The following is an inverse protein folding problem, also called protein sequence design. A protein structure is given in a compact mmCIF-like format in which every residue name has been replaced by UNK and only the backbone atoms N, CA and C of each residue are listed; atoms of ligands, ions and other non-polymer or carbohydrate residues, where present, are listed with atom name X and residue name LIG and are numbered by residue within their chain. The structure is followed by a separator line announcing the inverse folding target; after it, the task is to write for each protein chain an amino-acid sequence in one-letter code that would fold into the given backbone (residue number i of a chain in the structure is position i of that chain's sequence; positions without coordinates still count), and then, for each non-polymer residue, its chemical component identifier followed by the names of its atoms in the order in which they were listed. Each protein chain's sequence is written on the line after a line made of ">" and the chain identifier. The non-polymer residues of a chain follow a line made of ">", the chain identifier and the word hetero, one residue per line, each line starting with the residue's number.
data_IF_683348750677
#
_entry.id   IF_683348750677
#
_cell.length_a   1.000
_cell.length_b   1.000
_cell.length_c   1.000
_cell.angle_alpha   90.00
_cell.angle_beta   90.00
_cell.angle_gamma   90.00
#
_symmetry.space_group_name_H-M   'P 1'
#
loop_
_entity.id
_entity.type
_entity.pdbx_description
1 polymer ?
#
# COMPACT_ATOMS: atom_id res chain seq x y z
N UNK A 1 20.43 4.45 30.01
CA UNK A 1 19.66 4.75 28.53
C UNK A 1 19.49 3.79 28.08
N UNK A 2 19.01 3.94 27.26
CA UNK A 2 18.80 2.21 26.15
C UNK A 2 19.53 2.80 24.69
N UNK A 3 20.64 1.79 24.76
CA UNK A 3 21.34 2.05 23.53
C UNK A 3 20.82 2.88 22.54
N UNK A 4 21.33 3.61 21.72
CA UNK A 4 20.65 4.17 19.98
C UNK A 4 20.61 3.68 19.12
N UNK A 5 19.39 2.13 18.97
CA UNK A 5 19.26 1.31 17.62
C UNK A 5 19.11 2.14 16.43
N UNK A 6 20.05 1.68 15.67
CA UNK A 6 19.78 2.37 14.61
C UNK A 6 19.03 2.14 13.70
N UNK A 7 18.44 2.62 12.32
CA UNK A 7 17.43 1.57 11.32
C UNK A 7 18.04 1.15 10.11
N UNK A 8 17.88 -0.55 9.79
CA UNK A 8 18.31 -1.05 8.91
C UNK A 8 17.66 -0.88 7.84
N UNK A 9 18.25 -1.08 6.38
CA UNK A 9 17.65 -0.53 5.16
C UNK A 9 16.11 -1.70 5.40
N UNK A 10 16.06 -2.66 5.73
CA UNK A 10 14.74 -3.66 5.89
C UNK A 10 13.67 -3.06 6.50
N UNK A 11 14.49 -2.41 7.93
CA UNK A 11 13.08 -1.75 8.79
C UNK A 11 12.76 -0.70 8.00
N UNK A 12 13.44 0.21 7.06
CA UNK A 12 13.13 1.03 6.24
C UNK A 12 11.95 1.29 5.35
N UNK A 13 12.52 -0.41 4.67
CA UNK A 13 11.11 -0.74 3.89
C UNK A 13 9.70 -1.08 4.30
N UNK A 14 10.53 -1.69 5.44
CA UNK A 14 8.78 -1.90 6.27
C UNK A 14 8.17 -0.51 6.48
N UNK A 15 8.59 0.25 6.78
CA UNK A 15 8.10 1.75 6.91
C UNK A 15 7.24 2.64 5.67
N UNK A 16 8.31 1.97 4.92
CA UNK A 16 7.78 2.62 3.61
C UNK A 16 6.57 2.37 3.13
N UNK A 17 6.45 1.18 2.92
CA UNK A 17 5.63 -0.09 2.43
C UNK A 17 4.37 0.20 3.12
N UNK A 18 4.28 0.89 4.53
CA UNK A 18 3.28 1.06 5.60
C UNK A 18 2.97 2.67 5.01
N UNK A 19 4.25 3.41 4.72
CA UNK A 19 3.35 4.96 4.59
C UNK A 19 2.99 4.63 3.31
N UNK A 20 3.28 3.92 2.07
CA UNK A 20 2.21 4.41 0.56
C UNK A 20 0.98 3.96 0.48
N UNK A 21 0.70 3.05 1.68
CA UNK A 21 -0.80 2.38 1.58
C UNK A 21 -1.56 3.34 3.27
N UNK A 22 -1.13 4.59 3.33
CA UNK A 22 -1.57 5.18 4.90
C UNK A 22 -1.85 6.65 4.48
N UNK A 23 -2.57 6.80 4.82
CA UNK A 23 -3.15 8.33 4.28
C UNK A 23 -2.48 9.39 5.10
N UNK A 24 -1.95 10.45 4.76
CA UNK A 24 -1.18 11.47 5.62
C UNK A 24 -1.56 11.89 6.83
N UNK A 25 -3.01 12.17 6.96
CA UNK A 25 -3.77 12.48 8.36
C UNK A 25 -3.63 11.00 9.32
N UNK A 26 -3.41 9.89 8.90
CA UNK A 26 -3.49 8.89 9.85
C UNK A 26 -1.98 8.52 10.54
N UNK A 27 -1.15 9.06 9.57
CA UNK A 27 0.65 8.76 10.31
C UNK A 27 1.03 9.12 11.41
N UNK A 28 -0.10 8.83 12.52
CA UNK A 28 0.03 8.75 13.75
C UNK A 28 0.36 7.77 14.75
N UNK A 29 1.31 7.64 16.05
CA UNK A 29 1.11 7.10 16.87
C UNK A 29 0.33 6.00 17.49
N UNK A 30 -0.92 6.62 17.35
CA UNK A 30 -2.28 5.93 17.71
C UNK A 30 -2.62 4.96 16.78
N UNK A 31 -2.63 4.90 15.69
CA UNK A 31 -2.68 4.05 14.27
C UNK A 31 -2.22 2.91 14.47
N UNK A 32 -3.74 1.76 14.58
CA UNK A 32 -3.34 0.05 14.82
C UNK A 32 -2.08 0.03 13.69
N UNK A 33 -2.08 -0.15 12.52
CA UNK A 33 -0.97 -0.61 11.92
C UNK A 33 0.39 0.30 11.87
N UNK A 34 0.59 1.35 12.23
CA UNK A 34 1.76 1.49 12.77
C UNK A 34 2.07 0.99 14.18
N UNK A 35 1.23 1.14 15.16
CA UNK A 35 1.33 -0.39 16.59
C UNK A 35 1.89 -1.20 16.08
N UNK A 36 1.32 -2.35 14.91
CA UNK A 36 1.57 -3.40 15.20
C UNK A 36 2.61 -3.58 14.06
N UNK A 37 3.19 -2.74 13.69
CA UNK A 37 4.56 -2.38 12.63
C UNK A 37 5.56 -2.38 13.59
N UNK A 38 5.33 -1.31 14.79
CA UNK A 38 6.47 -1.45 15.52
C UNK A 38 6.89 -2.33 16.98
N UNK A 39 5.65 -3.13 17.34
CA UNK A 39 5.53 -4.11 17.69
C UNK A 39 6.83 -5.47 16.72
N UNK A 40 6.27 -5.28 15.49
CA UNK A 40 7.33 -6.23 14.92
C UNK A 40 8.66 -5.82 14.69
N UNK A 41 8.85 -4.97 14.31
CA UNK A 41 10.64 -4.47 14.63
C UNK A 41 10.83 -4.21 15.72
N UNK A 42 10.41 -3.83 17.44
CA UNK A 42 10.99 -4.00 17.91
C UNK A 42 11.10 -2.31 18.55
N UNK A 43 10.39 -1.67 18.03
CA UNK A 43 10.35 -0.18 18.14
C UNK A 43 9.41 0.59 18.78
N UNK A 44 9.39 1.56 19.18
CA UNK A 44 8.25 2.54 19.59
C UNK A 44 7.36 3.06 18.13
N UNK A 45 5.99 3.11 18.44
CA UNK A 45 4.66 3.59 17.88
C UNK A 45 5.31 5.27 17.31
N UNK A 46 5.53 5.95 17.96
CA UNK A 46 6.57 6.93 17.77
C UNK A 46 7.41 6.98 16.63
N UNK A 47 8.52 6.33 16.80
CA UNK A 47 9.47 6.32 16.11
C UNK A 47 9.15 5.45 14.64
N UNK A 48 8.18 4.94 14.61
CA UNK A 48 7.43 4.42 13.47
C UNK A 48 6.54 5.65 12.67
N UNK A 49 5.62 5.98 13.39
CA UNK A 49 5.34 6.90 12.43
C UNK A 49 6.10 8.34 12.15
N UNK A 50 7.07 8.51 13.01
CA UNK A 50 8.03 9.20 12.36
C UNK A 50 9.09 9.07 11.53
N UNK A 51 9.57 7.51 10.67
CA UNK A 51 9.80 7.17 10.11
C UNK A 51 9.31 7.16 8.72
N UNK A 52 7.49 7.00 9.30
CA UNK A 52 6.85 7.17 8.21
C UNK A 52 6.75 8.87 7.52
N UNK A 53 6.28 9.63 8.64
CA UNK A 53 6.56 11.04 8.17
C UNK A 53 8.09 11.70 7.38
N UNK A 54 9.11 11.05 7.70
CA UNK A 54 10.59 11.14 6.51
C UNK A 54 10.29 10.58 5.44
N UNK A 55 9.64 10.00 4.81
CA UNK A 55 8.84 9.60 3.56
C UNK A 55 8.46 10.45 2.80
N UNK A 56 7.30 10.89 3.42
CA UNK A 56 6.23 12.02 3.44
C UNK A 56 7.30 13.48 3.51
N UNK A 57 8.31 13.65 3.63
CA UNK A 57 9.46 14.70 3.33
C UNK A 57 10.07 14.60 1.64
N UNK A 58 10.44 13.34 1.56
CA UNK A 58 10.49 12.85 -0.05
C UNK A 58 9.73 12.79 -1.01
N UNK A 59 8.01 12.59 -0.64
CA UNK A 59 7.17 12.53 -1.61
C UNK A 59 6.45 14.01 -2.35
N UNK A 60 7.11 14.14 -3.56
CA UNK A 60 6.96 15.21 -4.32
C UNK A 60 5.40 15.77 -4.38
N UNK A 61 4.31 14.32 -4.23
CA UNK A 61 3.28 14.78 -4.65
C UNK A 61 2.23 16.10 -3.66
N UNK A 62 2.93 15.35 -2.26
CA UNK A 62 1.99 15.77 -1.34
C UNK A 62 2.20 17.30 -1.38
N UNK A 63 1.08 18.08 -1.18
CA UNK A 63 0.86 19.45 -1.04
C UNK A 63 1.30 20.23 -0.32
N UNK A 64 1.62 19.21 0.74
CA UNK A 64 2.85 20.15 1.93
C UNK A 64 3.93 19.38 2.54
N UNK A 65 5.05 19.91 2.40
CA UNK A 65 6.24 19.40 2.67
C UNK A 65 6.63 19.18 4.34
N UNK A 66 6.55 17.89 4.81
CA UNK A 66 6.25 17.78 5.84
C UNK A 66 7.97 18.42 7.04
N UNK A 67 7.18 18.40 8.29
CA UNK A 67 8.60 19.30 8.93
C UNK A 67 10.19 18.44 9.35
N UNK A 68 10.22 17.22 8.41
CA UNK A 68 11.71 16.45 8.87
C UNK A 68 12.46 16.27 7.81
N UNK A 69 13.68 16.48 8.00
CA UNK A 69 14.74 16.11 7.03
C UNK A 69 14.99 14.41 6.53
N UNK A 70 14.58 14.13 5.79
CA UNK A 70 14.67 12.19 5.37
C UNK A 70 16.62 11.88 5.86
N UNK A 71 16.21 10.61 6.29
CA UNK A 71 17.46 10.46 6.16
C UNK A 71 18.14 9.95 4.85
N UNK A 72 19.87 9.46 4.74
CA UNK A 72 20.25 9.17 4.21
C UNK A 72 19.71 7.76 3.84
N UNK A 73 19.42 6.86 4.90
CA UNK A 73 18.75 5.43 4.25
C UNK A 73 17.26 5.40 3.86
N UNK A 74 16.71 6.47 4.47
CA UNK A 74 15.06 6.79 3.99
C UNK A 74 15.22 7.32 2.42
N UNK A 75 16.53 8.08 1.63
CA UNK A 75 16.35 8.75 0.48
C UNK A 75 16.96 7.57 -0.17
N UNK A 76 17.57 6.32 0.22
CA UNK A 76 18.39 5.47 -0.36
C UNK A 76 17.04 4.15 -0.64
N UNK A 77 16.23 3.97 0.44
CA UNK A 77 15.13 3.57 0.18
C UNK A 77 14.11 3.62 -0.89
N UNK A 78 14.32 5.26 -0.71
CA UNK A 78 12.49 5.81 -1.62
C UNK A 78 13.25 5.56 -3.23
N UNK A 79 14.83 6.25 -3.66
CA UNK A 79 15.19 5.93 -4.86
C UNK A 79 15.08 4.87 -5.31
N UNK A 80 15.51 3.50 -4.81
CA UNK A 80 14.98 2.00 -4.78
C UNK A 80 14.08 1.73 -5.03
N UNK A 81 13.03 1.83 -4.44
CA UNK A 81 11.42 2.17 -4.57
C UNK A 81 10.91 2.97 -6.02
N UNK A 82 11.23 4.27 -6.06
CA UNK A 82 11.07 4.76 -7.57
C UNK A 82 12.25 3.99 -8.47
N UNK A 83 12.78 3.22 -8.79
CA UNK A 83 13.61 2.37 -9.82
C UNK A 83 12.95 0.90 -9.58
N UNK A 84 12.31 0.47 -8.78
CA UNK A 84 11.66 -1.29 -8.54
C UNK A 84 10.65 -0.97 -7.63
N UNK A 85 9.59 -0.65 -8.19
CA UNK A 85 8.14 -0.30 -7.09
C UNK A 85 7.97 -1.69 -6.86
N UNK A 86 8.46 -3.18 -7.55
CA UNK A 86 7.78 -4.48 -7.17
C UNK A 86 8.47 -4.98 -6.16
N UNK A 87 9.93 -4.44 -5.95
CA UNK A 87 10.99 -4.61 -4.40
C UNK A 87 10.32 -4.84 -3.26
N UNK A 88 8.76 -4.39 -3.32
CA UNK A 88 8.04 -3.47 -1.82
C UNK A 88 6.61 -5.02 -1.78
N UNK A 89 6.92 -5.76 -2.90
CA UNK A 89 5.80 -6.56 -2.74
C UNK A 89 5.95 -7.54 -1.28
N UNK A 90 7.14 -8.43 -1.52
CA UNK A 90 7.23 -9.42 -0.51
C UNK A 90 7.17 -8.69 1.08
N UNK A 91 7.76 -7.48 1.05
CA UNK A 91 7.34 -6.81 2.43
C UNK A 91 6.47 -6.37 3.16
N UNK A 92 5.50 -6.51 1.52
CA UNK A 92 3.68 -5.80 1.65
C UNK A 92 2.99 -7.20 2.68
N UNK A 93 3.45 -8.20 1.56
CA UNK A 93 2.98 -9.56 1.76
C UNK A 93 2.90 -9.89 2.81
N UNK A 94 4.27 -10.04 3.55
CA UNK A 94 5.12 -10.38 5.18
C UNK A 94 3.59 -9.26 6.47
N UNK A 95 3.53 -7.77 5.53
CA UNK A 95 3.12 -7.52 6.68
C UNK A 95 1.42 -7.47 6.76
N UNK A 96 0.48 -8.07 5.71
CA UNK A 96 -0.81 -8.10 5.97
C UNK A 96 -1.14 -9.76 6.37
N UNK A 97 0.36 -10.54 6.19
CA UNK A 97 -0.01 -11.58 6.29
C UNK A 97 -0.86 -12.60 5.24
N UNK A 98 -0.98 -13.92 5.20
CA UNK A 98 -2.24 -14.71 4.78
C UNK A 98 -3.56 -14.26 4.59
N UNK A 99 -3.82 -13.05 5.45
CA UNK A 99 -5.49 -12.38 5.45
C UNK A 99 -5.67 -11.86 3.72
N UNK A 100 -4.98 -12.19 2.84
CA UNK A 100 -5.68 -11.84 1.80
C UNK A 100 -6.86 -12.31 0.88
N UNK A 101 -7.67 -13.32 2.12
CA UNK A 101 -8.54 -13.77 1.59
C UNK A 101 -9.98 -12.88 1.89
N UNK A 102 -9.87 -11.69 2.78
CA UNK A 102 -11.23 -11.07 3.19
C UNK A 102 -11.33 -9.71 2.58
N UNK A 103 -10.31 -9.27 2.00
CA UNK A 103 -10.37 -7.91 1.71
C UNK A 103 -11.61 -8.26 -0.02
N UNK A 104 -12.75 -7.30 0.22
CA UNK A 104 -13.67 -7.63 -0.94
C UNK A 104 -12.59 -7.23 -2.06
N UNK A 105 -12.24 -8.19 -2.92
CA UNK A 105 -12.01 -8.27 -4.26
C UNK A 105 -13.11 -7.07 -4.81
N UNK A 106 -12.72 -6.13 -6.05
CA UNK A 106 -13.13 -5.05 -6.72
C UNK A 106 -14.27 -4.17 -6.20
N UNK A 107 -13.85 -3.15 -5.76
CA UNK A 107 -14.99 -1.73 -6.25
C UNK A 107 -14.85 -2.12 -8.14
N UNK A 108 -15.72 -2.49 -8.78
CA UNK A 108 -16.11 -2.64 -10.20
C UNK A 108 -14.95 -2.93 -10.81
N UNK A 109 -14.32 -4.24 -10.13
CA UNK A 109 -13.46 -4.77 -11.57
C UNK A 109 -13.73 -5.22 -12.63
N UNK A 110 -13.33 -5.26 -13.84
CA UNK A 110 -13.43 -5.87 -15.00
C UNK A 110 -13.24 -7.38 -14.21
N UNK A 111 -14.78 -7.95 -14.23
CA UNK A 111 -15.06 -9.61 -14.58
C UNK A 111 -14.03 -9.87 -15.80
N UNK A 112 -13.40 -11.07 -14.82
CA UNK A 112 -12.96 -11.89 -16.37
C UNK A 112 -14.31 -12.59 -17.00
N UNK A 113 -14.52 -11.80 -18.22
CA UNK A 113 -15.22 -12.50 -19.14
C UNK A 113 -15.83 -14.05 -19.47
N UNK A 114 -14.61 -15.08 -19.03
CA UNK A 114 -14.47 -16.25 -19.24
C UNK A 114 -15.27 -17.47 -18.05
N UNK A 115 -16.40 -15.84 -17.37
CA UNK A 115 -16.81 -16.68 -16.56
C UNK A 115 -17.68 -17.82 -17.14
N UNK A 116 -17.37 -19.16 -17.32
CA UNK A 116 -17.92 -20.48 -18.00
C UNK A 116 -19.46 -20.74 -17.56
N UNK A 117 -20.18 -20.45 -17.64
CA UNK A 117 -21.85 -20.63 -17.37
C UNK A 117 -22.28 -22.06 -16.52
N UNK A 118 -22.38 -22.24 -15.71
CA UNK A 118 -22.58 -23.18 -14.92
C UNK A 118 -23.91 -24.05 -15.30
N UNK A 119 -24.03 -25.16 -15.69
CA UNK A 119 -25.15 -25.53 -15.59
C UNK A 119 -26.56 -24.75 -14.85
N UNK A 120 -28.06 -24.65 -15.17
CA UNK A 120 -29.05 -24.02 -14.53
C UNK A 120 -29.55 -24.77 -12.99
N UNK A 121 -28.88 -25.67 -13.08
CA UNK A 121 -29.56 -26.82 -11.61
C UNK A 121 -28.76 -26.52 -10.60
N UNK A 122 -26.92 -25.85 -10.76
CA UNK A 122 -26.06 -25.26 -9.37
C UNK A 122 -26.35 -24.23 -9.38
N UNK A 123 -26.37 -24.65 -7.66
CA UNK A 123 -26.54 -23.37 -6.60
C UNK A 123 -25.59 -22.84 -5.83
N UNK A 124 -24.59 -23.82 -6.40
CA UNK A 124 -23.16 -23.20 -5.46
C UNK A 124 -21.81 -23.39 -6.45
N UNK A 125 -21.46 -22.65 -6.63
CA UNK A 125 -19.78 -22.84 -7.10
C UNK A 125 -18.29 -21.78 -6.31
N UNK A 126 -18.01 -22.95 -6.18
CA UNK A 126 -16.47 -22.83 -5.96
C UNK A 126 -15.38 -21.85 -7.40
N UNK A 127 -15.78 -20.37 -6.97
CA UNK A 127 -14.31 -19.40 -8.11
C UNK A 127 -13.43 -19.48 -7.43
N UNK A 128 -12.65 -19.80 -8.14
CA UNK A 128 -10.94 -19.44 -7.98
C UNK A 128 -10.73 -18.25 -9.17
N UNK A 129 -10.56 -17.53 -8.43
CA UNK A 129 -10.39 -16.09 -9.11
C UNK A 129 -8.65 -15.74 -9.45
N UNK A 130 -8.09 -15.71 -10.22
CA UNK A 130 -6.84 -15.20 -10.79
C UNK A 130 -6.62 -14.20 -10.23
N UNK A 131 -5.66 -13.63 -9.32
CA UNK A 131 -5.57 -12.27 -8.69
C UNK A 131 -4.25 -11.78 -9.24
N UNK A 132 -4.17 -10.82 -9.77
CA UNK A 132 -2.67 -10.35 -9.67
C UNK A 132 -1.70 -9.83 -8.99
N UNK A 133 -0.71 -9.78 -8.24
CA UNK A 133 0.17 -10.28 -7.72
C UNK A 133 0.39 -8.84 -7.63
N UNK A 134 0.15 -7.96 -6.00
CA UNK A 134 0.07 -6.77 -5.56
C UNK A 134 -1.28 -6.00 -6.46
N UNK A 135 -1.79 -6.25 -6.75
CA UNK A 135 -2.90 -5.30 -7.06
C UNK A 135 -4.03 -4.61 -5.84
N UNK A 136 -3.59 -5.51 -4.47
CA UNK A 136 -4.57 -4.93 -3.77
C UNK A 136 -3.38 -4.09 -2.82
N UNK A 137 -1.92 -4.13 -2.81
CA UNK A 137 -1.01 -3.08 -2.72
C UNK A 137 -1.03 -1.93 -3.60
N UNK A 138 -1.37 -1.91 -4.73
CA UNK A 138 -1.42 -1.39 -5.91
C UNK A 138 -2.50 -0.13 -5.12
N UNK A 139 -4.42 -0.72 -5.34
CA UNK A 139 -5.41 -0.14 -5.21
C UNK A 139 -5.11 -0.11 -3.55
N UNK A 140 -4.46 -0.06 -2.40
CA UNK A 140 -4.16 0.96 -1.13
C UNK A 140 -3.06 2.04 -1.55
N UNK A 141 -2.16 1.61 -1.91
CA UNK A 141 -1.56 2.69 -2.18
C UNK A 141 -2.18 4.20 -3.55
N UNK A 142 -2.93 3.67 -4.20
CA UNK A 142 -3.81 4.78 -5.16
C UNK A 142 -4.50 5.65 -4.05
N UNK A 143 -5.80 4.44 -3.95
CA UNK A 143 -6.48 5.32 -2.49
C UNK A 143 -5.85 6.04 -1.10
N UNK A 144 -4.97 5.53 -1.03
CA UNK A 144 -4.46 6.61 0.01
C UNK A 144 -3.94 7.75 -0.32
N UNK A 145 -2.81 7.70 -1.52
CA UNK A 145 -2.79 8.81 -2.41
C UNK A 145 -3.35 9.84 -2.59
N UNK A 146 -4.66 9.63 -2.78
CA UNK A 146 -5.58 10.27 -3.03
C UNK A 146 -6.39 10.64 -1.86
N UNK A 147 -6.24 10.62 -0.38
CA UNK A 147 -6.64 10.54 0.60
C UNK A 147 -8.44 9.91 0.56
N UNK A 148 -8.49 8.67 0.15
CA UNK A 148 -9.84 7.79 0.13
C UNK A 148 -11.10 8.76 -0.79
N UNK A 149 -10.45 9.46 -1.53
CA UNK A 149 -11.46 10.05 -2.18
C UNK A 149 -11.57 10.38 -3.69
N UNK A 150 -12.27 10.30 -5.28
CA UNK A 150 -12.22 10.31 -5.87
C UNK A 150 -11.53 11.64 -6.54
N UNK A 151 -10.68 11.97 -7.02
CA UNK A 151 -10.28 13.26 -7.82
C UNK A 151 -11.18 13.61 -8.39
N UNK A 152 -12.18 13.52 -9.32
CA UNK A 152 -13.24 14.07 -10.30
C UNK A 152 -14.53 13.92 -9.68
N UNK A 153 -14.75 13.57 -8.98
CA UNK A 153 -16.51 13.61 -8.39
C UNK A 153 -16.14 14.20 -6.94
N UNK A 154 -14.83 13.75 -6.17
CA UNK A 154 -14.70 14.34 -4.75
C UNK A 154 -15.38 13.22 -4.17
N UNK A 155 -16.08 11.86 -4.69
CA UNK A 155 -16.78 10.98 -4.03
C UNK A 155 -15.31 10.48 -3.03
N UNK A 156 -16.39 9.72 -1.32
CA UNK A 156 -15.19 9.68 -0.26
C UNK A 156 -15.63 8.45 0.24
N UNK A 157 -16.85 7.35 -0.67
CA UNK A 157 -17.11 6.31 -0.18
C UNK A 157 -16.11 4.89 -1.15
N UNK A 158 -15.11 4.39 -0.39
CA UNK A 158 -14.42 3.53 -0.78
C UNK A 158 -14.86 2.63 -1.46
N UNK A 159 -16.09 1.73 -1.41
CA UNK A 159 -16.75 0.84 -2.14
C UNK A 159 -17.02 1.25 -3.23
N UNK A 160 -16.79 2.35 -3.63
CA UNK A 160 -17.21 3.26 -4.76
C UNK A 160 -16.22 3.46 -5.63
N UNK A 161 -15.22 3.54 -5.00
CA UNK A 161 -13.78 4.17 -5.61
C UNK A 161 -12.91 2.53 -6.35
N UNK A 162 -12.60 2.86 -7.47
CA UNK A 162 -11.70 1.90 -8.27
C UNK A 162 -10.31 2.48 -8.55
N UNK A 163 -9.50 1.39 -8.14
CA UNK A 163 -7.67 1.79 -8.93
C UNK A 163 -7.56 1.10 -10.35
N UNK A 164 -7.36 2.35 -10.82
CA UNK A 164 -7.04 1.93 -12.58
C UNK A 164 -5.65 2.48 -12.75
N UNK A 165 -4.93 1.57 -14.09
CA UNK A 165 -4.40 1.94 -14.21
C UNK A 165 -4.74 3.49 -15.88
N UNK A 166 -3.93 4.04 -15.69
CA UNK A 166 -4.25 5.16 -17.43
C UNK A 166 -4.08 4.11 -18.71
N UNK A 167 -3.04 3.40 -18.51
CA UNK A 167 -2.37 2.63 -19.61
C UNK A 167 -2.73 1.24 -19.11
N UNK A 168 -3.24 0.56 -20.23
CA UNK A 168 -3.91 -0.70 -20.06
C UNK A 168 -2.36 -2.11 -19.48
N UNK A 169 -2.82 -2.75 -18.44
CA UNK A 169 -1.40 -3.34 -17.15
C UNK A 169 -0.87 -4.09 -18.29
N UNK A 170 -1.58 -4.60 -19.39
CA UNK A 170 -0.61 -5.69 -20.51
C UNK A 170 0.63 -5.11 -21.10
N UNK A 171 -0.19 -3.83 -21.28
CA UNK A 171 0.43 -2.83 -22.43
C UNK A 171 1.89 -1.95 -21.61
N UNK A 172 1.80 -1.99 -20.44
CA UNK A 172 3.06 -1.25 -19.93
C UNK A 172 4.06 -1.94 -18.59
N UNK A 173 4.29 -2.68 -19.10
CA UNK A 173 5.31 -3.61 -17.78
C UNK A 173 6.45 -3.44 -16.80
N UNK A 174 6.31 -1.42 -17.08
CA UNK A 174 7.63 -0.79 -16.73
C UNK A 174 6.51 -0.35 -15.49
N UNK A 175 5.12 0.06 -15.41
CA UNK A 175 4.05 0.49 -14.58
C UNK A 175 2.91 0.08 -14.04
N UNK A 176 3.34 -1.24 -13.49
CA UNK A 176 2.33 -2.46 -13.02
C UNK A 176 2.09 -1.74 -11.67
N UNK A 177 2.73 -0.88 -10.90
CA UNK A 177 2.28 -0.17 -10.04
C UNK A 177 2.56 0.93 -9.87
#
# INVERSE_FOLDING_TARGET
>A
MAARRNWTQEESREALALYLRTPFGRLHRHNPEIIALAQRLGRSPAAVAMKACNFAALDETLPRKGMRTASRIDRAVWEEFMRDPESLLGVFARQIGAAAGDHPAAGFAEEPKDAMHPPPEATERIVAVRQRLGQDFFRRMVLAAWNERCPLTGIDDSRLLNASHIVAWKDDPANRL
#
